data_IF_396022886596
#
_entry.id   IF_396022886596
#
_cell.length_a   1.000
_cell.length_b   1.000
_cell.length_c   1.000
_cell.angle_alpha   90.00
_cell.angle_beta   90.00
_cell.angle_gamma   90.00
#
_symmetry.space_group_name_H-M   'P 1'
#
loop_
_entity.id
_entity.type
_entity.pdbx_description
1 polymer ?
#
# COMPACT_ATOMS: atom_id res chain seq x y z
N UNK A 1 19.59 11.18 -9.05
CA UNK A 1 20.00 10.47 -8.06
C UNK A 1 18.91 9.96 -7.48
N UNK A 2 17.97 8.47 -7.50
CA UNK A 2 16.86 8.25 -7.30
C UNK A 2 16.08 8.38 -6.12
N UNK A 3 17.02 8.41 -5.09
CA UNK A 3 16.30 8.68 -3.43
C UNK A 3 15.99 9.87 -3.60
N UNK A 4 16.80 11.21 -4.57
CA UNK A 4 16.22 12.78 -4.83
C UNK A 4 15.33 12.63 -5.33
N UNK A 5 15.18 11.76 -6.06
CA UNK A 5 14.17 11.90 -7.16
C UNK A 5 12.35 11.55 -5.98
N UNK A 6 12.94 10.57 -5.95
CA UNK A 6 11.76 9.87 -4.72
C UNK A 6 11.16 10.96 -3.38
N UNK A 7 12.44 11.55 -3.10
CA UNK A 7 11.66 12.82 -1.74
C UNK A 7 11.51 13.58 -2.23
N UNK A 8 11.81 14.31 -3.37
CA UNK A 8 11.07 15.20 -4.39
C UNK A 8 9.54 14.52 -4.68
N UNK A 9 9.12 13.63 -5.17
CA UNK A 9 7.77 13.36 -5.51
C UNK A 9 7.08 12.73 -4.62
N UNK A 10 7.55 12.41 -3.18
CA UNK A 10 6.70 12.08 -1.90
C UNK A 10 6.34 13.38 -1.25
N UNK A 11 7.35 14.81 -1.20
CA UNK A 11 7.02 15.96 -0.96
C UNK A 11 6.06 16.37 -1.83
N UNK A 12 5.87 16.26 -3.30
CA UNK A 12 4.91 16.41 -3.95
C UNK A 12 3.51 16.36 -3.54
N UNK A 13 3.56 14.91 -3.55
CA UNK A 13 2.32 13.74 -3.19
C UNK A 13 1.80 14.52 -1.60
N UNK A 14 2.40 15.34 -0.43
CA UNK A 14 2.21 15.44 0.86
C UNK A 14 1.41 17.06 0.23
N UNK A 15 2.03 17.82 -0.23
CA UNK A 15 1.48 18.88 -0.79
C UNK A 15 0.51 19.12 -1.58
N UNK A 16 0.09 17.83 -2.22
CA UNK A 16 -1.53 17.92 -3.15
C UNK A 16 -2.42 17.50 -2.20
N UNK A 17 -1.96 16.69 -1.12
CA UNK A 17 -2.80 15.93 -0.08
C UNK A 17 -3.35 17.29 0.65
N UNK A 18 -2.13 18.53 0.78
CA UNK A 18 -2.43 18.98 1.81
C UNK A 18 -3.47 20.65 1.40
N UNK A 19 -2.96 20.75 -0.18
CA UNK A 19 -3.75 21.41 -0.70
C UNK A 19 -5.57 21.17 -1.06
N UNK A 20 -5.84 19.42 -0.97
CA UNK A 20 -6.60 19.19 -1.13
C UNK A 20 -7.46 19.33 0.21
N UNK A 21 -7.05 19.25 1.47
CA UNK A 21 -7.23 19.28 2.55
C UNK A 21 -7.78 20.72 3.30
N UNK A 22 -7.22 21.80 2.40
CA UNK A 22 -7.47 23.53 2.59
C UNK A 22 -8.73 23.68 1.50
N UNK A 23 -8.73 22.62 0.73
CA UNK A 23 -10.36 23.07 -0.10
C UNK A 23 -11.49 22.43 0.78
N UNK A 24 -11.43 21.25 1.99
CA UNK A 24 -11.81 20.40 2.55
C UNK A 24 -13.44 21.22 2.96
N UNK A 25 -13.65 22.66 3.31
CA UNK A 25 -14.57 23.10 3.88
C UNK A 25 -15.29 24.03 2.25
N UNK A 26 -14.95 23.89 1.17
CA UNK A 26 -15.10 24.49 -0.07
C UNK A 26 -16.26 23.25 -0.86
N UNK A 27 -15.72 21.90 -0.60
CA UNK A 27 -15.76 21.23 -1.50
C UNK A 27 -15.58 20.00 -0.87
N UNK A 28 -15.95 18.89 -0.10
CA UNK A 28 -15.45 17.92 0.54
C UNK A 28 -15.43 16.50 -0.15
N UNK A 29 -13.82 16.28 -0.13
CA UNK A 29 -13.46 14.98 -0.85
C UNK A 29 -12.97 13.77 -0.05
N UNK A 30 -13.10 12.51 -0.80
CA UNK A 30 -12.46 11.39 -0.54
C UNK A 30 -11.18 11.30 -1.04
N UNK A 31 -10.20 11.21 -0.70
CA UNK A 31 -8.75 11.55 -0.90
C UNK A 31 -8.70 9.56 -0.87
N UNK A 32 -8.00 9.06 -2.35
CA UNK A 32 -7.25 7.65 -2.20
C UNK A 32 -6.29 7.84 -3.58
N UNK A 33 -5.29 7.31 -2.32
CA UNK A 33 -4.22 7.30 -3.73
C UNK A 33 -3.42 5.90 -4.04
N UNK A 34 -2.96 5.93 -4.92
CA UNK A 34 -2.57 4.60 -5.72
C UNK A 34 -1.47 4.28 -5.72
N UNK A 35 -0.06 3.73 -5.48
CA UNK A 35 1.29 3.74 -5.73
C UNK A 35 1.67 2.02 -6.36
N UNK A 36 2.82 1.88 -6.68
CA UNK A 36 3.10 0.81 -7.19
C UNK A 36 3.38 0.09 -6.16
N UNK A 37 4.65 0.30 -5.32
CA UNK A 37 4.92 0.04 -3.66
C UNK A 37 4.46 0.30 -2.87
N UNK A 38 4.59 -0.42 -1.71
CA UNK A 38 4.08 -0.17 -0.39
C UNK A 38 3.65 0.52 0.68
N UNK A 39 2.92 1.53 1.30
CA UNK A 39 3.31 2.55 1.59
C UNK A 39 4.01 2.14 3.12
N UNK A 40 3.67 1.51 3.51
CA UNK A 40 5.04 1.21 4.68
C UNK A 40 4.81 -0.70 4.98
N UNK A 41 6.34 -0.45 5.56
CA UNK A 41 7.04 -2.25 5.75
C UNK A 41 6.06 -2.85 6.40
N UNK A 42 5.25 -2.25 7.20
CA UNK A 42 4.85 -3.90 8.27
C UNK A 42 3.26 -4.05 7.76
N UNK A 43 3.00 -5.45 7.52
CA UNK A 43 1.33 -5.77 7.16
C UNK A 43 1.46 -6.14 5.43
N UNK A 44 2.27 -5.40 4.99
CA UNK A 44 2.10 -5.09 3.22
C UNK A 44 2.84 -5.97 2.53
N UNK A 45 3.56 -7.23 2.72
CA UNK A 45 4.44 -8.26 2.64
C UNK A 45 3.97 -9.60 3.39
N UNK A 46 4.51 -10.39 2.47
CA UNK A 46 4.25 -11.80 3.25
C UNK A 46 5.26 -11.59 4.55
N UNK A 47 4.76 -12.07 5.85
CA UNK A 47 5.40 -12.42 6.80
C UNK A 47 6.60 -12.66 7.10
N UNK A 48 6.76 -13.93 5.98
CA UNK A 48 8.15 -14.72 5.69
C UNK A 48 9.28 -13.41 5.20
N UNK A 49 9.13 -12.27 5.19
CA UNK A 49 9.49 -11.55 4.51
C UNK A 49 9.96 -9.70 5.56
N UNK A 50 9.05 -9.86 6.59
CA UNK A 50 8.95 -9.15 7.76
C UNK A 50 10.28 -8.11 7.86
N UNK A 51 11.02 -9.26 8.18
CA UNK A 51 12.95 -9.28 8.38
C UNK A 51 13.84 -8.57 7.45
N UNK A 52 13.67 -8.64 6.26
CA UNK A 52 14.03 -8.75 5.11
C UNK A 52 14.85 -7.30 5.16
N UNK A 53 16.05 -7.54 4.99
CA UNK A 53 17.10 -6.38 5.18
C UNK A 53 16.97 -5.85 3.35
N UNK A 54 16.31 -6.59 2.16
CA UNK A 54 15.73 -5.99 1.47
C UNK A 54 14.80 -5.28 1.07
N UNK A 55 14.15 -5.18 2.36
CA UNK A 55 12.29 -4.39 2.40
C UNK A 55 12.39 -3.62 2.24
N UNK A 56 13.06 -2.15 1.16
CA UNK A 56 13.37 -1.05 0.67
C UNK A 56 12.89 -1.26 -0.53
N UNK A 57 13.38 -2.54 -1.00
CA UNK A 57 12.81 -3.03 -2.61
C UNK A 57 11.48 -3.45 -2.66
N UNK A 58 10.48 -3.56 -1.37
CA UNK A 58 9.32 -3.82 -1.86
C UNK A 58 8.30 -2.54 -0.90
N UNK A 59 8.88 -2.24 0.17
CA UNK A 59 7.79 -0.73 0.41
C UNK A 59 8.83 -0.03 1.27
N UNK A 60 7.86 1.29 1.01
CA UNK A 60 8.48 2.53 1.44
C UNK A 60 7.71 3.05 2.88
N UNK A 61 8.36 3.70 3.92
CA UNK A 61 7.61 3.65 5.15
C UNK A 61 7.17 5.33 5.00
N UNK A 62 6.87 5.77 3.46
CA UNK A 62 5.89 7.09 3.91
C UNK A 62 5.16 7.32 4.08
N UNK A 63 4.19 6.22 4.64
CA UNK A 63 3.02 6.76 5.31
C UNK A 63 3.73 6.84 6.78
N UNK A 64 4.86 6.76 7.22
CA UNK A 64 5.48 7.41 8.65
C UNK A 64 6.08 8.57 8.38
N UNK A 65 6.03 9.14 6.89
CA UNK A 65 6.56 10.51 6.76
C UNK A 65 5.43 11.77 6.76
N UNK A 66 4.43 12.70 7.57
CA UNK A 66 3.88 13.61 7.06
C UNK A 66 2.38 13.22 7.30
N UNK A 67 1.27 13.83 7.02
CA UNK A 67 0.03 14.27 7.77
C UNK A 67 -0.76 13.38 6.37
N UNK A 68 -1.01 12.32 6.70
CA UNK A 68 -2.15 11.70 5.72
C UNK A 68 -3.86 11.25 5.60
N UNK A 69 -4.05 12.35 7.08
CA UNK A 69 -5.79 11.90 8.09
C UNK A 69 -6.49 12.46 6.49
N UNK A 70 -6.24 12.88 5.50
CA UNK A 70 -7.47 12.91 4.54
C UNK A 70 -7.76 12.02 3.68
N UNK A 71 -6.33 11.28 3.90
CA UNK A 71 -6.72 9.82 2.36
C UNK A 71 -7.20 9.03 3.37
N UNK A 72 -8.32 8.18 2.69
CA UNK A 72 -8.54 7.05 3.23
C UNK A 72 -8.80 6.05 2.86
N UNK A 73 -7.79 5.74 1.86
CA UNK A 73 -7.81 4.43 1.28
C UNK A 73 -6.24 4.97 0.46
N UNK A 74 -5.54 4.01 0.39
CA UNK A 74 -3.93 3.77 -0.07
C UNK A 74 -4.19 2.09 -0.56
N UNK A 75 -4.15 2.23 -2.20
CA UNK A 75 -4.01 1.09 -2.62
C UNK A 75 -2.24 0.53 -3.26
N UNK A 76 -2.01 -0.31 -3.17
CA UNK A 76 -0.55 -0.49 -3.25
C UNK A 76 -0.74 -2.13 -3.98
N UNK A 77 0.52 -2.66 -4.92
CA UNK A 77 1.19 -3.65 -5.08
C UNK A 77 2.67 -4.29 -5.27
N UNK A 78 3.14 -4.84 -5.74
CA UNK A 78 4.67 -5.38 -5.93
C UNK A 78 4.83 -6.11 -4.86
N UNK A 79 4.17 -6.45 -3.35
CA UNK A 79 4.81 -7.35 -2.33
C UNK A 79 4.20 -8.75 -2.96
N UNK A 80 3.24 -9.23 -4.06
CA UNK A 80 2.79 -10.36 -4.27
C UNK A 80 2.18 -10.92 -3.21
N UNK A 81 1.22 -9.95 -2.25
CA UNK A 81 0.87 -10.15 -1.15
C UNK A 81 -0.52 -9.10 -0.85
N UNK A 82 -1.58 -10.19 -0.79
CA UNK A 82 -2.83 -9.19 -0.47
C UNK A 82 -3.11 -8.74 0.93
N UNK A 83 -3.44 -7.61 0.71
CA UNK A 83 -3.79 -7.28 2.44
C UNK A 83 -5.25 -6.33 2.60
N UNK A 84 -5.97 -5.78 3.46
CA UNK A 84 -6.50 -4.94 4.04
C UNK A 84 -6.41 -4.23 5.35
N UNK A 85 -5.97 -3.19 5.75
CA UNK A 85 -5.36 -3.24 6.58
C UNK A 85 -5.81 -1.72 7.47
N UNK A 86 -5.80 -1.03 8.56
CA UNK A 86 -6.08 0.25 8.94
C UNK A 86 -4.47 0.45 9.73
N UNK A 87 -4.21 1.60 9.16
CA UNK A 87 -2.85 1.83 9.77
C UNK A 87 -2.88 3.67 9.72
N UNK A 88 -2.58 4.15 10.80
CA UNK A 88 -2.47 5.57 11.12
C UNK A 88 -3.54 6.16 10.74
N UNK A 89 -4.73 6.00 10.29
CA UNK A 89 -6.34 6.27 10.08
C UNK A 89 -6.53 5.97 8.78
N UNK A 90 -5.83 5.66 7.81
CA UNK A 90 -5.44 5.18 6.41
C UNK A 90 -5.62 3.45 6.35
N UNK A 91 -7.03 2.95 5.42
CA UNK A 91 -7.14 2.38 4.72
C UNK A 91 -5.96 1.30 3.71
N UNK A 92 -4.78 0.51 4.23
CA UNK A 92 -4.31 0.35 3.22
C UNK A 92 -4.81 -1.15 2.42
N UNK A 93 -4.40 -1.30 1.19
CA UNK A 93 -5.07 -2.48 0.64
C UNK A 93 -4.20 -2.59 -0.38
N UNK A 94 -4.28 -4.04 -1.15
CA UNK A 94 -3.49 -5.27 -1.74
C UNK A 94 -4.43 -5.62 -2.48
N UNK A 95 -4.77 -6.23 -3.93
CA UNK A 95 -5.21 -7.23 -4.31
C UNK A 95 -4.84 -7.73 -5.06
N UNK A 96 -3.39 -8.56 -5.01
CA UNK A 96 -2.54 -9.19 -6.20
C UNK A 96 -2.56 -10.57 -6.22
N UNK A 97 -2.93 -10.68 -7.19
CA UNK A 97 -2.72 -12.23 -8.05
C UNK A 97 -1.25 -13.16 -7.70
N UNK A 98 -0.54 -12.03 -7.55
CA UNK A 98 1.05 -12.88 -7.82
C UNK A 98 1.30 -13.72 -8.47
N UNK A 99 2.56 -14.26 -8.18
CA UNK A 99 2.80 -15.61 -9.47
C UNK A 99 1.48 -16.70 -9.60
N UNK A 100 1.26 -16.92 -10.66
CA UNK A 100 0.54 -18.03 -11.02
C UNK A 100 1.61 -19.27 -11.27
N UNK A 101 1.87 -19.68 -10.26
CA UNK A 101 2.90 -21.51 -10.27
C UNK A 101 2.17 -22.16 -10.73
N UNK A 102 2.89 -23.65 -11.29
CA UNK A 102 1.94 -24.75 -11.18
C UNK A 102 1.54 -25.47 -9.93
N UNK A 103 0.84 -25.98 -9.28
CA UNK A 103 0.34 -26.70 -8.24
C UNK A 103 1.36 -27.12 -7.27
N UNK A 104 1.89 -27.69 -8.20
CA UNK A 104 3.54 -28.67 -7.42
C UNK A 104 4.25 -27.81 -7.09
N UNK A 105 4.64 -26.85 -7.16
CA UNK A 105 5.72 -25.84 -6.89
C UNK A 105 5.28 -24.66 -5.96
N UNK A 106 4.13 -24.28 -5.50
CA UNK A 106 4.21 -23.44 -4.62
C UNK A 106 4.19 -23.57 -3.46
N UNK A 107 5.37 -23.03 -2.55
CA UNK A 107 6.05 -23.96 -1.34
C UNK A 107 4.99 -22.99 -0.49
N UNK A 108 4.08 -21.94 -0.30
CA UNK A 108 3.24 -20.87 0.50
C UNK A 108 1.87 -21.53 0.23
N UNK A 109 1.68 -22.70 -0.40
CA UNK A 109 0.13 -23.08 -0.62
C UNK A 109 -0.13 -23.58 1.27
N UNK A 110 0.35 -23.98 1.93
CA UNK A 110 0.05 -24.44 3.33
C UNK A 110 -0.16 -23.52 4.42
N UNK A 111 -0.15 -22.69 4.11
CA UNK A 111 0.34 -21.07 4.89
C UNK A 111 -0.53 -19.99 4.96
N UNK A 112 -1.11 -20.01 3.74
CA UNK A 112 -2.08 -18.82 3.58
C UNK A 112 -3.73 -18.88 4.56
N UNK A 113 -3.85 -18.05 4.16
CA UNK A 113 -5.31 -17.42 5.01
C UNK A 113 -5.67 -16.57 3.95
N UNK A 114 -6.92 -16.49 4.01
CA UNK A 114 -8.05 -16.68 2.62
C UNK A 114 -8.10 -14.70 2.55
N UNK A 115 -7.48 -14.31 3.78
CA UNK A 115 -7.86 -12.67 3.35
C UNK A 115 -6.60 -12.10 2.73
N UNK A 116 -5.83 -12.90 3.16
CA UNK A 116 -4.56 -12.42 2.27
C UNK A 116 -4.19 -12.92 0.73
N UNK A 117 -5.30 -13.50 0.14
CA UNK A 117 -5.21 -14.05 -1.25
C UNK A 117 -6.09 -13.02 -2.53
N UNK A 118 -5.93 -13.05 -3.75
CA UNK A 118 -6.04 -12.67 -4.75
C UNK A 118 -7.72 -12.66 -4.58
N UNK A 119 -9.17 -11.72 -4.69
CA UNK A 119 -10.16 -11.70 -4.77
C UNK A 119 -10.68 -11.40 -5.84
N UNK A 120 -11.25 -12.18 -6.64
CA UNK A 120 -11.92 -11.75 -7.96
C UNK A 120 -12.60 -10.20 -7.98
N UNK A 121 -13.47 -10.67 -6.97
CA UNK A 121 -15.05 -9.76 -6.50
C UNK A 121 -14.28 -9.09 -5.41
N UNK A 122 -13.35 -8.55 -5.13
CA UNK A 122 -13.15 -7.33 -4.40
C UNK A 122 -13.18 -6.07 -5.11
N UNK A 123 -14.15 -5.59 -4.71
CA UNK A 123 -14.23 -3.96 -4.89
C UNK A 123 -13.88 -2.99 -3.35
N UNK A 124 -13.09 -2.06 -3.91
CA UNK A 124 -12.43 -0.71 -3.14
C UNK A 124 -13.14 0.33 -2.86
N UNK A 125 -14.16 0.50 -2.42
CA UNK A 125 -15.26 1.95 -2.23
C UNK A 125 -14.24 2.62 -1.19
N UNK A 126 -14.32 3.76 -1.71
CA UNK A 126 -14.23 5.17 -0.87
C UNK A 126 -15.02 5.76 -0.39
#
# INVERSE_FOLDING_TARGET
MHNSVHAEEAAWLREEVANLAAAQLQNPRNVLVVTHHAPCLEGTSHPDHADNSWSSAFATDILASGDWSLVKTWVFGHTHYSTDVLRKGVRIVANQRGYVMPLSSDPYRSKRHESNYFDLAKVITN
#
